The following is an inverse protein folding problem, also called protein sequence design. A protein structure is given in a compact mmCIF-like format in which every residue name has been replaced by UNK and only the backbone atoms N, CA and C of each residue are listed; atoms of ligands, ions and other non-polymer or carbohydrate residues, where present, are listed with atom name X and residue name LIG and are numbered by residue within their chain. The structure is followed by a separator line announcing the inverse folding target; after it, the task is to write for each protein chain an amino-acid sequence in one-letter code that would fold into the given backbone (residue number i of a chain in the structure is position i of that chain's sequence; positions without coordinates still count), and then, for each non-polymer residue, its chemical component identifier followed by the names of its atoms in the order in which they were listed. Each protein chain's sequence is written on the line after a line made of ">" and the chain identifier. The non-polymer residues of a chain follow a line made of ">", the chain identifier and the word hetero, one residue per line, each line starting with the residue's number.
data_IF_967983685293
#
_entry.id   IF_967983685293
#
_cell.length_a   1.000
_cell.length_b   1.000
_cell.length_c   1.000
_cell.angle_alpha   90.00
_cell.angle_beta   90.00
_cell.angle_gamma   90.00
#
_symmetry.space_group_name_H-M   'P 1'
#
loop_
_entity.id
_entity.type
_entity.pdbx_description
1 polymer ?
#
# COMPACT_ATOMS: atom_id res chain seq x y z
N UNK A 1 -4.86 -26.83 11.76
CA UNK A 1 -4.31 -25.42 11.45
C UNK A 1 -4.47 -25.95 10.10
N UNK A 2 -5.31 -24.94 9.01
CA UNK A 2 -5.00 -24.59 7.82
C UNK A 2 -4.55 -23.17 7.51
N UNK A 3 -3.10 -23.42 6.96
CA UNK A 3 -3.02 -22.61 6.32
C UNK A 3 -3.63 -22.14 5.27
N UNK A 4 -4.52 -21.12 5.09
CA UNK A 4 -4.99 -20.25 4.13
C UNK A 4 -3.78 -19.56 3.58
N UNK A 5 -2.90 -20.00 2.94
CA UNK A 5 -1.89 -19.21 2.25
C UNK A 5 -2.54 -18.60 1.06
N UNK A 6 -3.37 -17.21 1.74
CA UNK A 6 -3.67 -16.47 0.55
C UNK A 6 -2.83 -15.48 0.15
N UNK A 7 -1.96 -15.96 -0.75
CA UNK A 7 -1.07 -15.08 -2.00
C UNK A 7 -1.78 -15.19 -3.40
N UNK A 8 -1.82 -13.65 -3.42
CA UNK A 8 -3.04 -13.38 -4.84
C UNK A 8 -1.87 -12.04 -5.21
N UNK A 9 -1.34 -12.13 -6.01
CA UNK A 9 -0.96 -10.68 -7.24
C UNK A 9 -1.09 -10.64 -8.47
N UNK A 10 -2.42 -9.60 -8.56
CA UNK A 10 -3.47 -8.88 -9.30
C UNK A 10 -2.37 -8.18 -9.72
N UNK A 11 -2.09 -8.44 -11.25
CA UNK A 11 -1.49 -7.85 -12.36
C UNK A 11 -1.32 -5.91 -12.19
N UNK A 12 -0.11 -5.84 -12.70
CA UNK A 12 -0.06 -4.00 -13.08
C UNK A 12 -0.95 -3.93 -14.17
N UNK A 13 -2.20 -3.64 -13.41
CA UNK A 13 -2.99 -2.66 -14.35
C UNK A 13 -2.90 -1.31 -13.88
N UNK A 14 -2.11 -0.92 -14.63
CA UNK A 14 -1.10 0.72 -14.78
C UNK A 14 -2.14 1.83 -13.82
N UNK A 15 -3.21 1.60 -13.59
CA UNK A 15 -4.43 2.59 -12.97
C UNK A 15 -4.62 2.86 -11.83
N UNK A 16 -4.23 1.88 -10.79
CA UNK A 16 -3.97 1.78 -9.65
C UNK A 16 -2.75 2.65 -9.12
N UNK A 17 -2.81 3.57 -7.83
CA UNK A 17 -1.11 4.44 -7.48
C UNK A 17 -2.31 4.44 -6.14
N UNK A 18 -0.64 4.26 -5.18
CA UNK A 18 -0.64 4.86 -3.89
C UNK A 18 -0.74 5.69 -3.68
N UNK A 19 -1.45 6.53 -3.03
CA UNK A 19 -1.42 7.57 -1.96
C UNK A 19 -1.17 8.17 -0.71
N UNK A 20 0.12 8.38 -0.33
CA UNK A 20 0.09 8.58 1.46
C UNK A 20 -0.63 9.78 2.10
N UNK A 21 -1.07 9.33 3.10
CA UNK A 21 -1.35 10.57 3.78
C UNK A 21 -0.94 10.38 5.66
N UNK A 22 0.04 11.18 6.03
CA UNK A 22 0.34 11.73 7.44
C UNK A 22 -1.03 11.69 8.18
N UNK A 23 -2.37 12.46 7.48
CA UNK A 23 -3.24 12.92 8.88
C UNK A 23 -4.30 11.62 9.56
N UNK A 24 -3.99 10.82 9.27
CA UNK A 24 -4.12 9.87 9.71
C UNK A 24 -2.96 8.52 10.38
N UNK A 25 -1.96 8.51 10.42
CA UNK A 25 -0.52 8.04 11.41
C UNK A 25 -0.82 8.14 12.62
N UNK A 26 -1.33 6.39 13.42
CA UNK A 26 -1.19 6.32 14.92
C UNK A 26 -0.22 5.32 15.01
N UNK A 27 0.04 5.47 16.44
CA UNK A 27 1.82 4.90 17.27
C UNK A 27 1.11 3.65 17.83
N UNK A 28 1.64 2.28 17.13
CA UNK A 28 1.31 0.81 17.72
C UNK A 28 2.15 0.29 18.33
N UNK A 29 2.98 0.21 19.29
CA UNK A 29 3.84 -0.10 19.90
C UNK A 29 5.15 1.10 19.34
N UNK A 30 5.89 0.12 19.14
CA UNK A 30 7.33 0.73 18.31
C UNK A 30 7.52 1.05 16.99
N UNK A 31 6.18 0.58 16.20
CA UNK A 31 5.94 1.11 14.75
C UNK A 31 5.14 1.91 14.81
N UNK A 32 4.93 2.37 13.44
CA UNK A 32 3.89 3.51 13.14
C UNK A 32 2.73 2.87 12.06
N UNK A 33 1.55 3.13 12.18
CA UNK A 33 0.83 2.48 11.49
C UNK A 33 0.09 3.70 10.78
N UNK A 34 0.17 4.00 9.19
CA UNK A 34 0.12 4.96 8.30
C UNK A 34 -1.31 4.09 7.14
N UNK A 35 -1.95 5.11 7.11
CA UNK A 35 -3.12 5.34 5.81
C UNK A 35 -2.39 5.51 4.79
N UNK A 36 -2.58 4.19 3.86
CA UNK A 36 -2.44 4.80 2.66
C UNK A 36 -3.93 4.45 1.64
N UNK A 37 -4.01 5.44 0.81
CA UNK A 37 -5.04 5.50 -0.07
C UNK A 37 -4.72 4.52 -1.37
N UNK A 38 -5.24 3.50 -1.61
CA UNK A 38 -5.41 3.24 -3.00
C UNK A 38 -6.02 4.01 -3.90
N UNK A 39 -5.62 4.86 -4.96
CA UNK A 39 -6.35 5.46 -5.86
C UNK A 39 -6.14 4.96 -7.14
N UNK A 40 -7.43 5.05 -7.97
CA UNK A 40 -7.22 4.94 -9.37
C UNK A 40 -7.37 5.95 -10.58
N UNK A 41 -8.10 5.79 -11.74
CA UNK A 41 -8.09 7.16 -12.72
C UNK A 41 -9.67 6.72 -12.67
N UNK A 42 -10.69 7.96 -12.60
CA UNK A 42 -12.15 7.34 -13.65
C UNK A 42 -12.28 7.41 -14.65
N UNK A 43 -13.44 7.11 -15.41
CA UNK A 43 -13.60 7.53 -16.98
C UNK A 43 -13.15 8.86 -17.71
N UNK A 44 -12.97 10.05 -16.92
CA UNK A 44 -12.71 11.51 -16.96
C UNK A 44 -11.34 11.76 -16.68
N UNK A 45 -10.82 10.49 -16.25
CA UNK A 45 -8.98 10.45 -16.19
C UNK A 45 -9.25 11.40 -14.32
N UNK A 46 -9.71 11.57 -13.42
CA UNK A 46 -9.73 12.21 -12.30
C UNK A 46 -9.38 11.17 -11.08
N UNK A 47 -8.54 11.47 -10.19
CA UNK A 47 -8.59 10.44 -9.58
C UNK A 47 -9.62 10.35 -8.40
N UNK A 48 -9.72 8.72 -8.26
CA UNK A 48 -10.82 8.47 -7.17
C UNK A 48 -9.78 7.48 -6.40
N UNK A 49 -10.30 7.89 -5.05
CA UNK A 49 -10.53 6.88 -3.98
C UNK A 49 -11.07 5.85 -4.23
N UNK A 50 -9.89 4.52 -3.70
CA UNK A 50 -11.23 2.84 -3.90
C UNK A 50 -11.19 2.37 -2.71
N UNK A 51 -9.75 2.56 -1.99
CA UNK A 51 -10.08 2.16 0.25
C UNK A 51 -8.81 3.15 0.11
N UNK A 52 -9.05 2.40 1.66
CA UNK A 52 -7.66 2.83 2.60
C UNK A 52 -7.27 1.71 3.31
N UNK A 53 -6.05 1.91 3.56
CA UNK A 53 -5.26 0.69 3.72
C UNK A 53 -4.44 1.33 5.00
N UNK A 54 -4.38 0.41 5.99
CA UNK A 54 -3.48 0.75 7.54
C UNK A 54 -2.60 -0.08 7.08
N UNK A 55 -1.33 0.52 7.28
CA UNK A 55 -0.19 -0.04 7.00
C UNK A 55 0.78 0.16 8.12
N UNK A 56 1.54 -1.01 8.58
CA UNK A 56 2.75 -0.89 8.98
C UNK A 56 4.05 0.24 8.66
N UNK A 57 4.51 0.98 8.99
CA UNK A 57 5.63 1.85 8.23
C UNK A 57 6.73 1.53 8.42
N UNK A 58 7.16 0.64 9.02
CA UNK A 58 8.52 -0.28 9.54
C UNK A 58 8.28 -1.44 7.96
N UNK A 59 7.46 -2.37 7.70
CA UNK A 59 6.81 -3.21 6.71
C UNK A 59 6.64 -2.73 5.93
N UNK A 60 5.83 -1.46 5.60
CA UNK A 60 6.36 -0.92 3.80
C UNK A 60 7.51 -0.53 3.40
N UNK A 61 8.63 0.20 4.58
CA UNK A 61 9.49 0.16 4.02
C UNK A 61 10.39 -0.85 3.65
N UNK A 62 10.73 -1.71 4.87
CA UNK A 62 11.24 -2.75 3.97
C UNK A 62 11.09 -3.32 3.18
N UNK A 63 9.98 -3.28 2.74
CA UNK A 63 9.20 -4.32 1.18
C UNK A 63 9.76 -3.38 0.16
N UNK A 64 9.62 -1.72 0.08
CA UNK A 64 10.15 -0.72 -0.96
C UNK A 64 11.79 -1.52 -0.89
N UNK A 65 12.76 -1.61 -0.17
CA UNK A 65 14.17 -1.36 -0.41
C UNK A 65 14.25 -2.61 -0.51
N UNK A 66 13.46 -3.99 -0.62
CA UNK A 66 13.34 -4.93 -1.34
C UNK A 66 13.59 -5.02 -2.91
N UNK A 67 12.29 -4.29 -3.32
CA UNK A 67 12.46 -4.14 -4.32
C UNK A 67 13.63 -3.16 -5.16
N UNK A 68 13.99 -2.28 -3.95
CA UNK A 68 15.15 -0.99 -5.31
C UNK A 68 16.13 -1.75 -5.11
N UNK A 69 16.42 -2.67 -4.16
CA UNK A 69 17.61 -3.49 -4.21
C UNK A 69 17.70 -4.60 -5.33
N UNK A 70 16.75 -5.36 -5.68
CA UNK A 70 16.54 -5.96 -7.09
C UNK A 70 16.31 -4.91 -8.14
N UNK A 71 16.66 -3.81 -8.35
CA UNK A 71 16.60 -3.29 -9.48
C UNK A 71 17.82 -2.20 -9.71
N UNK A 72 19.00 -2.68 -9.17
CA UNK A 72 20.27 -2.17 -9.38
C UNK A 72 21.27 -3.35 -9.67
#
# INVERSE_FOLDING_TARGET
>A
MNANDDFVVPSLTSDYFLKFSDQCTTKVGYDDVICVFVMSKDVDGNNQEICQLDVFRGMLTSTLNLIEKHSS
#
